data_IF_520360371424
#
_entry.id   IF_520360371424
#
_cell.length_a   1.000
_cell.length_b   1.000
_cell.length_c   1.000
_cell.angle_alpha   90.00
_cell.angle_beta   90.00
_cell.angle_gamma   90.00
#
_symmetry.space_group_name_H-M   'P 1'
#
loop_
_entity.id
_entity.type
_entity.pdbx_description
1 polymer ?
#
# COMPACT_ATOMS: atom_id res chain seq x y z
N UNK A 1 41.18 13.53 17.33
CA UNK A 1 41.38 12.55 16.20
C UNK A 1 41.17 13.93 14.91
N UNK A 2 42.19 13.99 14.11
CA UNK A 2 41.75 14.76 12.90
C UNK A 2 41.00 14.36 11.66
N UNK A 3 40.48 15.95 11.16
CA UNK A 3 39.03 15.36 10.44
C UNK A 3 39.73 15.22 8.97
N UNK A 4 40.83 15.57 8.47
CA UNK A 4 41.34 14.63 7.89
C UNK A 4 41.66 12.79 7.72
N UNK A 5 42.40 12.64 8.77
CA UNK A 5 42.41 10.88 9.44
C UNK A 5 40.74 10.68 8.97
N UNK A 6 39.56 11.26 9.34
CA UNK A 6 38.17 10.21 9.19
C UNK A 6 37.64 10.64 7.52
N UNK A 7 37.97 11.80 7.21
CA UNK A 7 38.00 11.52 5.49
C UNK A 7 38.62 10.86 4.64
N UNK A 8 40.36 10.47 5.00
CA UNK A 8 40.29 9.51 4.55
C UNK A 8 40.06 7.98 4.88
N UNK A 9 40.00 7.94 5.98
CA UNK A 9 39.09 6.26 6.21
C UNK A 9 37.49 6.40 5.45
N UNK A 10 37.12 6.80 5.34
CA UNK A 10 35.80 6.96 4.48
C UNK A 10 36.12 6.64 3.22
N UNK A 11 37.05 7.74 2.42
CA UNK A 11 37.11 7.26 1.16
C UNK A 11 37.74 6.03 0.80
N UNK A 12 38.51 5.15 1.59
CA UNK A 12 39.36 3.98 1.54
C UNK A 12 38.03 3.24 1.52
N UNK A 13 37.06 3.03 2.42
CA UNK A 13 35.97 2.27 3.12
C UNK A 13 34.72 2.04 1.49
N UNK A 14 34.74 3.61 1.19
CA UNK A 14 33.80 3.69 -0.21
C UNK A 14 34.45 2.52 -1.44
N UNK A 15 35.81 2.93 -1.50
CA UNK A 15 36.59 2.45 -2.32
C UNK A 15 36.57 0.83 -1.98
N UNK A 16 36.67 0.16 -1.18
CA UNK A 16 36.86 -1.26 -1.14
C UNK A 16 35.26 -1.85 -0.96
N UNK A 17 34.12 -1.61 -0.60
CA UNK A 17 32.76 -2.15 -1.04
C UNK A 17 32.72 -1.61 -2.58
N UNK A 18 32.78 -0.45 -3.06
CA UNK A 18 32.74 -0.25 -4.58
C UNK A 18 33.51 -1.28 -5.40
N UNK A 19 34.74 -1.32 -5.08
CA UNK A 19 35.79 -2.45 -5.66
C UNK A 19 35.11 -4.30 -5.31
N UNK A 20 34.66 -4.11 -4.53
CA UNK A 20 34.68 -5.95 -4.12
C UNK A 20 32.62 -6.04 -4.88
N UNK A 21 32.11 -4.97 -5.11
CA UNK A 21 30.80 -5.22 -5.74
C UNK A 21 31.03 -5.62 -7.09
N UNK A 22 32.09 -4.72 -7.73
CA UNK A 22 32.16 -4.86 -9.19
C UNK A 22 33.20 -6.12 -9.26
N UNK A 23 33.43 -6.92 -8.22
CA UNK A 23 34.65 -7.96 -8.38
C UNK A 23 33.79 -9.13 -8.66
N UNK A 24 32.00 -9.18 -7.73
CA UNK A 24 31.38 -10.08 -7.33
C UNK A 24 30.39 -10.09 -8.79
N UNK A 25 30.23 -8.70 -9.43
CA UNK A 25 29.62 -8.82 -11.29
C UNK A 25 30.19 -9.17 -11.60
N UNK A 26 31.51 -9.22 -12.54
CA UNK A 26 32.15 -9.55 -12.97
C UNK A 26 32.24 -11.37 -13.23
N UNK A 27 32.13 -12.02 -11.99
CA UNK A 27 32.00 -13.02 -11.77
C UNK A 27 30.77 -13.98 -12.00
N UNK A 28 29.50 -13.25 -12.26
CA UNK A 28 28.25 -13.99 -12.12
C UNK A 28 27.99 -14.13 -14.17
N UNK A 29 28.49 -13.76 -14.62
CA UNK A 29 28.35 -13.11 -16.23
C UNK A 29 28.56 -14.68 -17.03
N UNK A 30 27.46 -15.34 -17.61
CA UNK A 30 28.09 -16.65 -18.11
C UNK A 30 28.91 -16.59 -19.26
N UNK A 31 29.73 -17.50 -19.42
CA UNK A 31 30.56 -17.09 -20.51
C UNK A 31 29.86 -17.47 -22.03
N UNK A 32 29.86 -16.33 -23.01
CA UNK A 32 29.61 -16.47 -23.97
C UNK A 32 30.80 -17.39 -24.88
N UNK A 33 30.44 -18.25 -25.43
CA UNK A 33 31.21 -19.01 -26.31
C UNK A 33 31.27 -18.67 -27.65
N UNK A 34 32.62 -18.04 -28.08
CA UNK A 34 32.90 -17.67 -29.33
C UNK A 34 32.78 -18.89 -30.56
N UNK A 35 32.39 -18.78 -31.84
CA UNK A 35 32.71 -19.43 -32.82
C UNK A 35 32.67 -17.86 -34.19
N UNK A 36 34.06 -18.09 -34.41
CA UNK A 36 34.55 -17.94 -35.96
C UNK A 36 34.18 -17.26 -36.61
N UNK A 37 34.75 -16.09 -36.70
CA UNK A 37 34.95 -15.36 -38.44
C UNK A 37 34.59 -15.57 -39.82
N UNK A 38 33.42 -15.13 -40.84
CA UNK A 38 34.13 -14.65 -41.67
C UNK A 38 32.82 -13.44 -42.18
N UNK A 39 33.95 -12.20 -42.83
CA UNK A 39 33.08 -11.08 -43.75
C UNK A 39 32.99 -11.25 -44.90
N UNK A 40 32.40 -10.81 -46.06
CA UNK A 40 30.97 -10.01 -45.84
C UNK A 40 29.86 -10.01 -47.00
N UNK A 41 28.88 -9.96 -47.37
CA UNK A 41 28.27 -9.35 -48.46
C UNK A 41 26.37 -8.84 -47.68
N UNK A 42 26.37 -7.95 -48.48
CA UNK A 42 25.73 -7.07 -48.91
C UNK A 42 24.00 -7.08 -48.98
N UNK A 43 23.07 -7.04 -48.64
CA UNK A 43 21.98 -6.94 -49.33
C UNK A 43 20.50 -6.89 -47.96
N UNK A 44 19.97 -5.71 -47.44
CA UNK A 44 18.27 -5.82 -47.83
C UNK A 44 17.91 -6.36 -46.53
N UNK A 45 17.03 -5.20 -45.95
CA UNK A 45 16.22 -5.07 -45.15
C UNK A 45 14.81 -5.78 -45.11
N UNK A 46 14.93 -6.72 -44.25
CA UNK A 46 13.46 -7.23 -43.66
C UNK A 46 12.93 -7.11 -42.18
N UNK A 47 12.39 -6.53 -41.92
CA UNK A 47 11.56 -6.23 -40.54
C UNK A 47 11.22 -7.33 -39.51
N UNK A 48 11.85 -8.09 -38.88
CA UNK A 48 10.81 -8.88 -38.04
C UNK A 48 11.43 -8.34 -36.45
N UNK A 49 10.26 -8.01 -36.02
CA UNK A 49 10.05 -7.95 -34.67
C UNK A 49 10.42 -9.23 -34.27
N UNK A 50 11.25 -9.14 -33.42
CA UNK A 50 11.00 -10.44 -32.61
C UNK A 50 10.61 -10.28 -31.77
N UNK A 51 9.63 -10.22 -30.99
CA UNK A 51 8.94 -10.75 -29.81
C UNK A 51 9.64 -11.29 -28.95
N UNK A 52 10.72 -10.77 -27.98
CA UNK A 52 11.19 -12.24 -27.42
C UNK A 52 10.19 -11.31 -26.03
N UNK A 53 9.43 -12.67 -25.88
CA UNK A 53 8.52 -12.81 -24.77
C UNK A 53 9.94 -13.62 -24.09
N UNK A 54 10.02 -12.47 -22.83
CA UNK A 54 10.67 -13.35 -21.63
C UNK A 54 9.86 -13.75 -20.56
N UNK A 55 10.43 -15.03 -20.32
CA UNK A 55 8.68 -15.94 -19.69
C UNK A 55 8.52 -14.82 -18.13
N UNK A 56 7.26 -14.91 -17.92
CA UNK A 56 6.92 -14.05 -17.12
C UNK A 56 7.20 -15.06 -16.03
N UNK A 57 7.75 -14.66 -15.17
CA UNK A 57 7.85 -15.45 -13.80
C UNK A 57 6.94 -14.99 -13.09
N UNK A 58 6.21 -16.02 -12.60
CA UNK A 58 4.51 -16.23 -12.01
C UNK A 58 5.28 -14.56 -10.89
N UNK A 59 4.20 -13.49 -10.93
CA UNK A 59 4.77 -12.40 -10.66
C UNK A 59 3.51 -12.78 -9.16
N UNK A 60 4.44 -12.85 -7.83
CA UNK A 60 3.39 -12.98 -6.27
C UNK A 60 2.65 -11.72 -6.33
N UNK A 61 1.29 -11.81 -6.60
CA UNK A 61 0.39 -10.78 -6.27
C UNK A 61 1.31 -9.53 -5.16
N UNK A 62 1.03 -8.80 -5.42
CA UNK A 62 1.37 -7.18 -4.40
C UNK A 62 0.28 -7.27 -3.55
N UNK A 63 0.22 -7.48 -2.47
CA UNK A 63 -0.60 -6.85 -0.88
C UNK A 63 -1.58 -5.43 -1.88
N UNK A 64 -2.98 -5.84 -1.78
CA UNK A 64 -3.39 -4.34 -1.91
C UNK A 64 -2.96 -3.51 -0.96
N UNK A 65 -3.13 -2.16 -1.44
CA UNK A 65 -2.82 -1.22 -1.09
C UNK A 65 -1.50 -0.71 -0.93
N UNK A 66 -0.57 -1.64 -1.26
CA UNK A 66 0.70 -1.04 -1.28
C UNK A 66 0.86 -0.11 -2.88
N UNK A 67 0.31 -0.86 -4.15
CA UNK A 67 0.12 0.06 -5.80
C UNK A 67 -0.65 1.34 -5.18
N UNK A 68 -0.38 2.46 -5.96
CA UNK A 68 -1.21 3.53 -6.36
C UNK A 68 -1.96 3.97 -7.48
N UNK A 69 -1.59 2.79 -8.24
CA UNK A 69 -1.85 2.24 -9.48
C UNK A 69 -2.46 0.65 -9.50
N UNK A 70 -3.38 -0.01 -10.45
CA UNK A 70 -3.19 -1.10 -10.21
C UNK A 70 -4.92 -1.33 -11.45
N UNK A 71 -4.45 -2.29 -12.06
CA UNK A 71 -5.59 -2.45 -13.20
C UNK A 71 -5.66 -1.15 -14.23
N UNK A 72 -4.94 -0.04 -14.32
CA UNK A 72 -4.85 1.07 -15.09
C UNK A 72 -6.26 1.92 -14.26
N UNK A 73 -6.08 1.68 -13.51
CA UNK A 73 -6.78 2.66 -11.64
C UNK A 73 -6.22 3.42 -11.12
N UNK A 74 -5.77 4.62 -11.21
CA UNK A 74 -5.16 5.25 -10.00
C UNK A 74 -6.06 5.98 -8.86
N UNK A 75 -5.40 6.00 -7.84
CA UNK A 75 -5.81 7.21 -6.71
C UNK A 75 -5.11 8.47 -6.95
N UNK A 76 -5.78 9.41 -7.39
CA UNK A 76 -4.88 10.55 -7.35
C UNK A 76 -5.49 11.82 -6.14
N UNK A 77 -5.08 11.66 -4.82
CA UNK A 77 -4.99 12.66 -3.93
C UNK A 77 -4.81 14.30 -4.26
N UNK A 78 -6.03 14.77 -3.74
CA UNK A 78 -5.90 16.54 -4.56
C UNK A 78 -4.49 17.49 -4.01
N UNK A 79 -4.61 16.82 -2.40
CA UNK A 79 -3.09 17.31 -1.85
C UNK A 79 -2.92 15.80 -1.21
N UNK A 80 -1.38 16.09 -1.25
CA UNK A 80 -0.49 15.14 -0.94
C UNK A 80 0.08 15.70 0.64
N UNK A 81 -0.25 16.93 0.85
CA UNK A 81 0.20 17.67 2.31
C UNK A 81 -1.43 18.38 2.73
N UNK A 82 -1.53 18.23 3.37
CA UNK A 82 -2.82 18.71 4.44
C UNK A 82 -2.29 19.05 5.89
N UNK A 83 -3.13 20.67 5.92
CA UNK A 83 -2.59 21.03 7.17
C UNK A 83 -3.12 20.35 8.39
N UNK A 84 -2.43 20.19 9.73
CA UNK A 84 -2.88 19.33 11.01
C UNK A 84 -4.40 20.08 11.44
N UNK A 85 -5.14 18.99 11.78
CA UNK A 85 -6.52 19.09 12.36
C UNK A 85 -7.62 18.44 12.82
N UNK A 86 -8.77 18.33 13.39
CA UNK A 86 -9.71 17.52 13.64
C UNK A 86 -10.51 16.71 12.60
N UNK A 87 -10.91 17.95 11.53
CA UNK A 87 -12.06 18.09 10.76
C UNK A 87 -11.83 18.91 9.27
N UNK A 88 -10.07 17.68 8.88
CA UNK A 88 -9.39 18.16 7.63
C UNK A 88 -10.23 17.34 6.25
N UNK A 89 -10.97 18.34 5.35
CA UNK A 89 -11.43 17.70 4.39
C UNK A 89 -10.13 16.57 3.23
N UNK A 90 -10.63 15.48 3.25
CA UNK A 90 -9.55 15.08 2.47
C UNK A 90 -10.16 14.68 0.86
N UNK A 91 -9.24 14.92 -0.36
CA UNK A 91 -10.44 15.44 -1.37
C UNK A 91 -9.75 14.37 -2.62
N UNK A 92 -9.66 13.40 -2.96
CA UNK A 92 -9.30 12.98 -3.98
C UNK A 92 -9.93 12.05 -4.97
N UNK A 93 -9.85 11.13 -6.34
CA UNK A 93 -10.63 10.80 -7.46
C UNK A 93 -9.13 9.60 -7.95
N UNK A 94 -10.75 8.54 -7.94
CA UNK A 94 -9.87 7.23 -8.70
C UNK A 94 -9.99 7.40 -10.54
N UNK A 95 -8.85 7.42 -10.86
CA UNK A 95 -8.60 7.74 -12.24
C UNK A 95 -9.10 6.69 -12.91
N UNK A 96 -9.55 5.98 -13.74
CA UNK A 96 -9.67 4.73 -14.99
C UNK A 96 -8.46 4.72 -15.69
N UNK A 97 -8.45 3.78 -16.51
CA UNK A 97 -7.56 3.26 -17.38
C UNK A 97 -7.58 4.55 -18.58
N UNK A 98 -8.85 5.43 -18.94
CA UNK A 98 -8.65 6.39 -19.68
C UNK A 98 -8.18 7.70 -19.50
N UNK A 99 -7.88 7.45 -17.75
CA UNK A 99 -7.38 8.70 -17.19
C UNK A 99 -8.50 9.89 -16.61
N UNK A 100 -9.63 9.13 -17.07
CA UNK A 100 -10.73 10.59 -16.64
C UNK A 100 -11.65 9.69 -15.05
N UNK A 101 -11.77 10.47 -14.05
CA UNK A 101 -12.56 10.46 -13.12
C UNK A 101 -13.35 9.09 -13.41
N UNK A 102 -13.48 8.20 -12.55
CA UNK A 102 -14.52 6.76 -12.52
C UNK A 102 -15.76 7.58 -11.43
N UNK A 103 -16.91 7.47 -12.02
CA UNK A 103 -18.20 7.88 -11.49
C UNK A 103 -18.99 7.00 -11.41
N UNK A 104 -18.98 4.97 -11.18
CA UNK A 104 -19.65 4.67 -11.30
C UNK A 104 -18.86 2.89 -10.41
N UNK A 105 -19.26 2.99 -9.43
CA UNK A 105 -19.37 1.73 -8.69
C UNK A 105 -20.64 0.79 -7.87
N UNK A 106 -19.48 -0.36 -7.32
CA UNK A 106 -20.34 -1.26 -7.32
C UNK A 106 -20.86 -1.07 -6.00
N UNK A 107 -21.51 -1.41 -4.71
CA UNK A 107 -21.80 -0.65 -3.58
C UNK A 107 -21.70 -2.43 -2.89
N UNK A 108 -20.61 -2.07 -1.89
CA UNK A 108 -20.10 -3.29 -0.83
C UNK A 108 -20.33 -2.74 0.02
N UNK A 109 -21.42 -3.65 1.19
CA UNK A 109 -21.39 -3.21 2.70
C UNK A 109 -22.22 -1.59 2.64
N UNK A 110 -22.99 -1.74 1.90
CA UNK A 110 -23.58 0.01 1.83
C UNK A 110 -22.90 0.98 1.27
N UNK A 111 -21.85 0.61 0.43
CA UNK A 111 -20.57 1.95 0.71
C UNK A 111 -19.81 1.23 -1.13
N UNK A 112 -20.05 2.68 -1.31
CA UNK A 112 -19.36 2.71 -2.61
C UNK A 112 -17.85 2.46 -2.74
N UNK A 113 -17.31 2.99 -1.37
CA UNK A 113 -15.66 2.78 -1.10
C UNK A 113 -15.70 3.25 0.24
N UNK A 114 -14.64 2.34 0.81
CA UNK A 114 -14.19 2.07 1.89
C UNK A 114 -12.90 2.81 2.11
N UNK A 115 -12.50 3.91 2.88
CA UNK A 115 -11.61 4.39 2.91
C UNK A 115 -10.57 3.87 4.25
N UNK A 116 -9.15 3.41 4.37
CA UNK A 116 -8.50 3.58 5.81
C UNK A 116 -7.80 4.86 5.45
N UNK A 117 -7.06 5.99 6.60
CA UNK A 117 -6.52 6.65 7.19
C UNK A 117 -5.74 6.03 8.18
N UNK A 118 -4.12 5.66 8.48
CA UNK A 118 -3.25 5.46 9.28
C UNK A 118 -2.34 6.04 9.46
N UNK A 119 -1.64 6.48 10.45
CA UNK A 119 -0.40 7.54 10.58
C UNK A 119 1.08 6.15 10.35
N UNK A 120 1.90 6.11 9.97
CA UNK A 120 3.24 5.53 9.65
C UNK A 120 3.13 4.44 10.95
N UNK A 121 3.10 5.02 12.07
CA UNK A 121 3.44 4.31 12.98
C UNK A 121 2.38 3.30 13.83
N UNK A 122 1.15 2.96 13.14
CA UNK A 122 0.22 2.35 12.66
C UNK A 122 -0.78 2.70 14.08
N UNK A 123 -0.63 4.35 14.10
CA UNK A 123 -1.56 4.53 15.48
C UNK A 123 -2.43 6.12 14.71
N UNK A 124 -3.37 6.49 15.40
CA UNK A 124 -4.20 7.20 14.57
C UNK A 124 -4.97 6.63 13.44
N UNK A 125 -5.63 5.81 13.28
CA UNK A 125 -6.20 4.69 12.54
C UNK A 125 -7.83 5.18 12.34
N UNK A 126 -7.95 5.32 11.10
CA UNK A 126 -9.60 6.00 10.65
C UNK A 126 -10.04 5.17 9.69
N UNK A 127 -11.55 4.44 9.66
CA UNK A 127 -12.51 3.79 8.58
C UNK A 127 -13.34 4.79 8.53
N UNK A 128 -13.64 5.13 7.43
CA UNK A 128 -14.57 6.10 6.95
C UNK A 128 -14.94 5.95 5.31
N UNK A 129 -16.39 6.45 5.51
CA UNK A 129 -16.93 6.48 3.89
C UNK A 129 -16.52 7.69 3.09
N UNK A 130 -16.42 7.64 2.50
CA UNK A 130 -16.31 9.35 1.36
C UNK A 130 -17.49 9.21 0.49
N UNK A 131 -18.16 10.52 0.54
CA UNK A 131 -18.97 11.03 -0.58
C UNK A 131 -18.27 11.24 -2.12
N UNK A 132 -19.11 10.82 -2.94
CA UNK A 132 -18.73 10.89 -4.31
C UNK A 132 -19.17 12.04 -4.51
N UNK A 133 -18.91 13.06 -5.76
CA UNK A 133 -19.12 14.44 -6.21
C UNK A 133 -20.14 13.86 -8.20
N UNK A 134 -20.82 14.89 -8.74
CA UNK A 134 -20.97 14.01 -10.14
C UNK A 134 -20.00 14.11 -10.71
N UNK A 135 -18.75 14.76 -10.42
CA UNK A 135 -17.23 14.96 -11.06
C UNK A 135 -16.28 14.06 -10.62
N UNK A 136 -16.49 13.06 -10.07
CA UNK A 136 -16.18 12.11 -9.91
C UNK A 136 -14.81 11.79 -8.62
N UNK A 137 -14.94 13.27 -7.79
CA UNK A 137 -13.94 13.46 -6.70
C UNK A 137 -14.38 13.20 -5.66
N UNK A 138 -14.30 12.21 -4.32
CA UNK A 138 -14.34 11.90 -2.89
C UNK A 138 -13.96 12.59 -2.49
N UNK A 139 -14.75 12.98 -1.31
CA UNK A 139 -14.14 13.70 -0.20
C UNK A 139 -15.33 13.30 1.07
N UNK A 140 -14.30 13.35 2.14
CA UNK A 140 -14.61 13.09 3.90
C UNK A 140 -13.72 13.90 5.07
N UNK A 141 -14.19 14.47 6.04
CA UNK A 141 -13.23 14.50 6.59
C UNK A 141 -12.66 13.62 7.43
N UNK A 142 -11.54 14.15 7.92
CA UNK A 142 -10.42 13.07 8.76
C UNK A 142 -9.30 13.88 9.37
N UNK A 143 -9.34 12.82 10.92
CA UNK A 143 -8.65 13.56 12.08
C UNK A 143 -7.04 13.05 11.71
N UNK A 144 -6.52 14.49 11.57
CA UNK A 144 -5.23 14.71 11.53
C UNK A 144 -4.28 15.60 12.17
N UNK A 145 -4.89 15.68 13.38
CA UNK A 145 -4.30 16.67 14.93
C UNK A 145 -2.92 16.09 14.67
N UNK A 146 -2.48 15.30 14.45
CA UNK A 146 -1.11 14.45 14.87
C UNK A 146 -0.45 14.70 13.45
N UNK A 147 1.07 15.32 13.81
CA UNK A 147 1.57 15.36 12.38
C UNK A 147 2.59 14.16 12.02
N UNK A 148 2.36 13.96 10.80
CA UNK A 148 3.66 12.84 10.48
C UNK A 148 2.88 12.32 9.07
N UNK A 149 3.68 11.02 8.62
CA UNK A 149 3.34 10.72 7.67
C UNK A 149 1.71 9.70 7.37
N UNK A 150 0.93 9.44 6.47
CA UNK A 150 -0.22 8.71 6.60
C UNK A 150 0.26 8.25 5.27
N UNK A 151 -0.92 6.71 5.65
CA UNK A 151 -0.91 6.06 4.46
C UNK A 151 -2.53 5.62 4.69
N UNK A 152 -3.01 6.45 3.47
CA UNK A 152 -4.44 6.56 2.52
C UNK A 152 -4.42 5.04 1.84
N UNK A 153 -5.83 4.14 2.20
CA UNK A 153 -6.18 3.13 1.61
C UNK A 153 -7.53 3.46 1.34
N UNK A 154 -7.61 3.25 -0.32
CA UNK A 154 -8.97 3.36 -1.10
C UNK A 154 -9.59 1.68 -1.42
N UNK A 155 -10.54 1.20 -0.94
CA UNK A 155 -11.23 -0.05 -1.23
C UNK A 155 -12.15 0.15 -1.55
N UNK A 156 -12.24 -0.05 -3.40
CA UNK A 156 -13.92 -0.02 -4.08
C UNK A 156 -13.74 -1.17 -5.19
N UNK A 157 -14.88 -0.98 -6.08
CA UNK A 157 -14.88 -2.10 -6.97
C UNK A 157 -15.57 -1.13 -8.38
N UNK A 158 -14.86 -0.81 -9.23
CA UNK A 158 -15.81 0.13 -10.44
C UNK A 158 -16.33 -0.67 -11.27
N UNK A 159 -17.66 -0.07 -11.34
CA UNK A 159 -18.90 -0.76 -12.47
C UNK A 159 -17.72 -1.41 -13.75
N UNK A 160 -17.91 -2.31 -14.16
CA UNK A 160 -17.78 -3.35 -14.87
C UNK A 160 -16.38 -3.96 -14.60
N UNK A 161 -16.12 -3.46 -13.53
CA UNK A 161 -14.51 -4.90 -13.40
C UNK A 161 -14.79 -5.40 -12.44
N UNK A 162 -13.76 -6.60 -12.60
CA UNK A 162 -14.19 -8.20 -12.17
C UNK A 162 -13.51 -8.03 -10.88
N UNK A 163 -13.78 -7.92 -9.51
CA UNK A 163 -13.53 -8.10 -8.31
C UNK A 163 -12.92 -6.39 -7.85
N UNK A 164 -12.94 -6.70 -6.42
CA UNK A 164 -12.74 -5.08 -6.07
C UNK A 164 -10.85 -4.90 -5.77
N UNK A 165 -10.29 -3.74 -6.16
CA UNK A 165 -9.52 -2.96 -5.82
C UNK A 165 -8.99 -2.34 -4.53
N UNK A 166 -7.57 -2.71 -4.05
CA UNK A 166 -7.73 -1.75 -2.85
C UNK A 166 -6.12 -0.63 -3.45
N UNK A 167 -5.86 0.81 -3.40
CA UNK A 167 -4.97 1.64 -3.69
C UNK A 167 -4.61 2.18 -2.92
N UNK A 168 -3.77 2.70 -2.52
CA UNK A 168 -2.76 3.18 -1.46
C UNK A 168 -2.27 4.28 -1.95
N UNK A 169 -2.22 5.33 -1.02
CA UNK A 169 -1.11 6.79 -1.93
C UNK A 169 -0.72 7.63 -0.19
N UNK A 170 0.43 7.79 -0.34
CA UNK A 170 0.99 8.92 1.14
C UNK A 170 0.79 10.12 1.19
N UNK A 171 -0.17 10.74 2.19
CA UNK A 171 -0.28 11.89 2.93
C UNK A 171 0.66 12.77 4.07
N UNK A 172 1.00 13.93 3.72
CA UNK A 172 1.86 14.01 4.74
C UNK A 172 1.08 15.29 5.63
N UNK A 173 1.11 15.48 6.93
CA UNK A 173 0.70 16.37 7.87
C UNK A 173 1.97 17.25 8.60
N UNK A 174 2.00 18.37 8.05
CA UNK A 174 3.51 18.98 8.48
C UNK A 174 3.36 19.26 10.59
N UNK A 175 4.23 19.36 10.73
CA UNK A 175 4.61 19.64 12.29
C UNK A 175 5.42 18.70 13.05
N UNK A 176 5.78 18.72 14.60
CA UNK A 176 6.16 17.68 15.02
C UNK A 176 5.64 16.47 14.94
N UNK A 177 6.86 15.46 14.79
CA UNK A 177 6.39 14.18 14.43
C UNK A 177 6.68 13.59 15.94
N UNK A 178 5.31 12.96 16.75
CA UNK A 178 5.63 12.23 18.38
C UNK A 178 5.66 10.97 17.75
N UNK A 179 6.16 9.69 17.58
CA UNK A 179 6.01 8.63 17.14
C UNK A 179 5.11 7.84 18.25
N UNK A 180 3.72 7.22 18.57
CA UNK A 180 3.33 6.57 19.50
C UNK A 180 4.13 4.44 19.05
N UNK A 181 5.00 4.36 20.23
CA UNK A 181 5.13 2.84 20.32
C UNK A 181 4.01 1.92 20.22
N UNK A 182 4.11 0.89 19.61
CA UNK A 182 3.51 -0.40 19.36
C UNK A 182 3.22 -0.53 20.80
N UNK A 183 1.59 -0.88 21.23
CA UNK A 183 1.14 -1.62 22.16
C UNK A 183 1.74 -3.11 22.07
N UNK A 184 2.00 -3.37 23.20
CA UNK A 184 2.20 -5.06 23.83
C UNK A 184 0.79 -5.93 23.28
N UNK A 185 1.00 -6.97 22.17
CA UNK A 185 0.19 -7.55 22.07
C UNK A 185 -0.92 -8.01 22.95
N UNK A 186 -2.32 -7.58 22.56
CA UNK A 186 -3.38 -8.40 23.51
C UNK A 186 -3.89 -9.23 22.63
N UNK A 187 -4.62 -10.13 23.39
CA UNK A 187 -6.25 -10.95 22.78
C UNK A 187 -7.50 -10.18 23.14
N UNK A 188 -7.22 -9.20 24.09
CA UNK A 188 -8.21 -8.91 24.58
C UNK A 188 -8.55 -7.43 24.39
N UNK A 189 -9.19 -6.73 24.09
CA UNK A 189 -9.38 -5.10 24.17
C UNK A 189 -11.02 -4.76 24.76
N UNK A 190 -10.77 -3.90 25.64
CA UNK A 190 -12.29 -3.09 26.10
C UNK A 190 -12.35 -2.23 25.23
N UNK A 191 -13.91 -2.23 24.65
CA UNK A 191 -14.17 -1.12 24.63
C UNK A 191 -15.26 -0.31 25.21
N UNK A 192 -15.69 0.61 24.31
CA UNK A 192 -16.92 1.64 24.70
C UNK A 192 -17.68 0.56 25.92
N UNK A 193 -18.68 0.95 26.96
CA UNK A 193 -19.49 0.55 27.57
C UNK A 193 -19.53 -1.04 28.33
N UNK A 194 -18.32 -1.40 28.31
CA UNK A 194 -17.83 -2.51 29.44
C UNK A 194 -17.86 -3.95 28.12
N UNK A 195 -17.91 -3.68 26.70
CA UNK A 195 -17.97 -4.61 25.84
C UNK A 195 -16.41 -4.98 25.78
N UNK A 196 -16.28 -6.17 26.19
CA UNK A 196 -14.82 -6.89 25.40
C UNK A 196 -14.75 -7.54 24.06
N UNK A 197 -14.04 -7.21 23.45
CA UNK A 197 -13.28 -8.00 21.89
C UNK A 197 -12.52 -9.02 22.22
N UNK A 198 -12.48 -10.25 22.39
CA UNK A 198 -11.06 -11.34 21.89
C UNK A 198 -11.23 -11.87 20.52
N UNK A 199 -9.53 -11.54 20.37
CA UNK A 199 -9.19 -12.42 19.57
C UNK A 199 -8.64 -13.70 19.62
N UNK A 200 -8.96 -14.88 18.74
CA UNK A 200 -8.47 -16.13 18.93
C UNK A 200 -7.97 -16.83 17.41
N UNK A 201 -7.00 -17.91 17.60
CA UNK A 201 -6.39 -18.10 16.50
C UNK A 201 -4.98 -17.53 16.45
N UNK A 202 -4.06 -18.34 15.48
CA UNK A 202 -2.34 -18.09 15.37
C UNK A 202 -2.53 -17.37 14.03
N UNK A 203 -1.85 -16.55 14.09
CA UNK A 203 -1.16 -15.66 12.67
C UNK A 203 0.17 -16.56 12.21
N UNK A 204 0.26 -16.84 10.95
CA UNK A 204 1.20 -17.47 10.52
C UNK A 204 1.76 -16.58 9.11
N UNK A 205 3.27 -16.20 9.05
CA UNK A 205 3.41 -14.86 7.79
C UNK A 205 3.34 -16.35 6.80
N UNK A 206 3.09 -15.40 6.01
CA UNK A 206 2.56 -15.71 4.22
C UNK A 206 1.40 -17.14 4.40
N UNK A 207 0.98 -17.89 5.01
CA UNK A 207 -0.08 -17.94 5.00
C UNK A 207 -2.03 -17.32 5.16
N UNK A 208 -2.99 -18.38 4.91
CA UNK A 208 -4.04 -17.14 5.01
C UNK A 208 -4.46 -18.13 6.77
N UNK A 209 -4.86 -17.14 7.22
CA UNK A 209 -5.19 -17.44 8.94
C UNK A 209 -6.28 -17.20 9.42
N UNK A 210 -7.37 -18.52 9.88
CA UNK A 210 -8.83 -18.11 10.67
C UNK A 210 -8.45 -18.08 11.89
N UNK A 211 -8.96 -16.42 12.31
CA UNK A 211 -9.43 -15.43 13.44
C UNK A 211 -10.93 -15.94 13.63
N UNK A 212 -10.85 -15.71 15.16
CA UNK A 212 -12.11 -15.83 15.97
C UNK A 212 -12.43 -14.66 16.82
N UNK A 213 -13.21 -13.51 16.10
CA UNK A 213 -13.70 -12.67 17.05
C UNK A 213 -14.86 -12.98 17.68
N UNK A 214 -14.73 -12.63 19.29
CA UNK A 214 -16.09 -12.78 20.05
C UNK A 214 -16.20 -11.90 20.84
N UNK A 215 -17.35 -11.39 21.04
CA UNK A 215 -17.94 -10.55 21.35
C UNK A 215 -18.82 -10.57 22.73
N UNK A 216 -18.20 -9.77 23.74
CA UNK A 216 -18.62 -10.29 25.08
C UNK A 216 -19.09 -9.28 26.05
N UNK A 217 -20.52 -9.02 27.16
CA UNK A 217 -19.85 -7.95 28.25
C UNK A 217 -20.45 -8.41 29.43
N UNK A 218 -19.50 -7.55 30.34
CA UNK A 218 -19.81 -8.41 31.78
C UNK A 218 -19.42 -10.05 31.79
N UNK A 219 -18.42 -10.61 31.10
CA UNK A 219 -18.07 -11.67 30.61
C UNK A 219 -19.05 -12.74 30.01
N UNK A 220 -20.15 -12.47 29.70
CA UNK A 220 -21.27 -12.91 29.13
C UNK A 220 -20.95 -13.00 27.19
N UNK A 221 -21.32 -13.63 26.76
CA UNK A 221 -21.04 -13.49 25.36
C UNK A 221 -22.23 -12.96 24.61
N UNK A 222 -22.05 -11.95 23.99
CA UNK A 222 -23.06 -11.27 23.14
C UNK A 222 -23.78 -12.23 21.66
N UNK A 223 -24.65 -11.79 21.49
CA UNK A 223 -25.25 -13.13 20.50
C UNK A 223 -26.57 -12.46 19.59
N UNK A 224 -26.67 -10.87 19.96
CA UNK A 224 -28.02 -9.90 19.37
C UNK A 224 -27.49 -8.99 18.94
N UNK A 225 -25.90 -9.20 18.41
CA UNK A 225 -25.18 -7.86 17.66
C UNK A 225 -26.46 -7.72 16.66
N UNK A 226 -26.48 -6.18 16.50
CA UNK A 226 -27.15 -5.68 15.02
C UNK A 226 -26.13 -5.58 13.80
N UNK A 227 -26.39 -5.52 12.98
CA UNK A 227 -25.32 -5.60 11.40
C UNK A 227 -25.46 -3.92 11.37
N UNK A 228 -24.27 -3.56 10.84
CA UNK A 228 -23.77 -1.74 10.44
C UNK A 228 -23.06 -2.17 9.26
N UNK A 229 -23.49 -1.54 8.35
CA UNK A 229 -23.14 -1.53 7.06
C UNK A 229 -23.13 -3.01 6.63
N UNK A 230 -24.51 -3.80 6.62
CA UNK A 230 -24.95 -5.31 6.22
C UNK A 230 -24.31 -6.34 6.63
N UNK A 231 -23.05 -5.89 7.37
CA UNK A 231 -22.04 -7.26 8.11
C UNK A 231 -22.07 -6.74 9.83
N UNK A 232 -21.97 -8.13 11.00
CA UNK A 232 -21.62 -8.33 12.28
C UNK A 232 -20.55 -7.46 12.81
N UNK A 233 -19.39 -7.50 11.74
CA UNK A 233 -17.67 -6.76 11.72
C UNK A 233 -17.43 -6.11 10.93
N UNK A 234 -16.72 -4.98 10.74
CA UNK A 234 -16.65 -3.68 10.02
C UNK A 234 -15.33 -3.34 10.09
#
# INVERSE_FOLDING_TARGET
MNTALKIGGYTLGLVAVFGAAMGIGAAVTPAATSAATSSPETESHTDMSATTSAPTADAVPLPGGLMVTENGYTLRLTDRTLPPGPQVPLRFQILGPDGAPVTGYQTEHDKDLHLIAVRRDLSHFQHVHPVLDAEGTWSVPVDLSAAGEYRVFAGFTPTGHDGGLVLGADLAVPGTYEPVPLPEPVTVVEVVDGYQVTLAGDLVPGQASELTLTVSRDGVPVTDLEPYLAAYGH
#
